data_IF_831019488756
#
_entry.id   IF_831019488756
#
_cell.length_a   1.000
_cell.length_b   1.000
_cell.length_c   1.000
_cell.angle_alpha   90.00
_cell.angle_beta   90.00
_cell.angle_gamma   90.00
#
_symmetry.space_group_name_H-M   'P 1'
#
loop_
_entity.id
_entity.type
_entity.pdbx_description
1 polymer ?
#
# COMPACT_ATOMS: atom_id res chain seq x y z
N UNK A 1 9.01 -8.19 4.45
CA UNK A 1 8.60 -7.07 5.14
C UNK A 1 7.07 -6.23 5.21
N UNK A 2 7.16 -5.30 5.93
CA UNK A 2 5.96 -4.85 6.22
C UNK A 2 6.16 -2.92 6.09
N UNK A 3 5.16 -2.60 5.09
CA UNK A 3 4.87 -1.12 4.85
C UNK A 3 3.19 -0.96 5.49
N UNK A 4 3.10 0.55 6.13
CA UNK A 4 2.11 1.60 6.22
C UNK A 4 1.88 1.99 4.89
N UNK A 5 0.77 1.93 4.63
CA UNK A 5 0.04 2.81 3.46
C UNK A 5 -0.59 4.36 4.12
N UNK A 6 -0.44 4.78 3.43
CA UNK A 6 -1.20 6.76 4.22
C UNK A 6 -1.75 7.19 2.93
N UNK A 7 -2.96 7.91 2.78
CA UNK A 7 -3.13 8.33 1.99
C UNK A 7 -2.79 10.44 2.53
N UNK A 8 -2.58 11.26 1.25
CA UNK A 8 -2.26 12.41 1.42
C UNK A 8 -2.85 13.04 0.30
N UNK A 9 -3.35 14.34 0.77
CA UNK A 9 -4.13 15.02 -0.10
C UNK A 9 -3.10 15.89 -0.95
N UNK A 10 -1.69 16.34 -0.36
CA UNK A 10 -0.55 17.12 -1.57
C UNK A 10 0.75 16.20 -1.18
N UNK A 11 1.20 15.33 -2.18
CA UNK A 11 1.59 13.91 -2.12
C UNK A 11 3.33 14.83 -2.45
N UNK A 12 3.41 16.07 -3.39
CA UNK A 12 4.81 16.95 -3.25
C UNK A 12 5.21 17.27 -1.84
N UNK A 13 4.14 18.13 -0.76
CA UNK A 13 4.36 18.69 0.33
C UNK A 13 4.65 17.83 1.26
N UNK A 14 3.60 16.17 1.17
CA UNK A 14 4.27 15.04 2.00
C UNK A 14 5.30 14.43 2.00
N UNK A 15 5.76 14.54 0.82
CA UNK A 15 7.75 14.22 0.33
C UNK A 15 8.42 14.82 1.04
N UNK A 16 8.27 16.26 0.91
CA UNK A 16 9.44 17.22 1.32
C UNK A 16 8.62 17.20 2.86
N UNK A 17 8.00 17.12 3.42
CA UNK A 17 7.74 16.80 4.95
C UNK A 17 8.54 16.08 5.43
N UNK A 18 8.63 14.99 4.84
CA UNK A 18 9.49 13.68 5.49
C UNK A 18 10.77 13.64 4.92
N UNK A 19 11.34 14.29 3.67
CA UNK A 19 12.48 14.19 3.83
C UNK A 19 13.24 15.23 4.45
N UNK A 20 12.49 16.87 4.89
CA UNK A 20 12.93 17.54 6.24
C UNK A 20 13.19 16.77 7.62
N UNK A 21 12.62 15.61 7.54
CA UNK A 21 12.66 14.96 8.60
C UNK A 21 14.09 13.94 8.72
N UNK A 22 14.32 14.04 7.96
CA UNK A 22 15.62 12.96 7.90
C UNK A 22 15.34 11.48 7.03
N UNK A 23 14.31 11.35 6.56
CA UNK A 23 13.73 10.56 5.50
C UNK A 23 14.20 10.43 4.13
N UNK A 24 14.57 8.80 3.57
CA UNK A 24 14.72 8.90 2.35
C UNK A 24 13.53 8.86 1.59
N UNK A 25 13.38 9.17 -0.05
CA UNK A 25 12.01 9.66 -0.01
C UNK A 25 12.19 9.29 -1.80
N UNK A 26 11.09 8.63 -2.14
CA UNK A 26 11.54 8.44 -4.06
C UNK A 26 10.56 9.46 -4.62
N UNK A 27 10.93 9.37 -6.01
CA UNK A 27 10.23 10.69 -6.63
C UNK A 27 8.76 9.65 -6.95
N UNK A 28 7.77 11.07 -6.86
CA UNK A 28 6.32 9.90 -7.29
C UNK A 28 6.19 9.77 -8.52
N UNK A 29 5.42 8.81 -8.96
CA UNK A 29 5.18 8.23 -9.79
C UNK A 29 4.08 7.85 -9.63
N UNK A 30 3.00 7.90 -11.18
CA UNK A 30 1.75 7.44 -11.01
C UNK A 30 1.32 6.09 -11.09
N UNK A 31 0.48 6.11 -10.07
CA UNK A 31 0.08 4.46 -9.79
C UNK A 31 -1.81 4.08 -9.79
N UNK A 32 -2.20 3.31 -10.60
CA UNK A 32 -3.42 3.22 -10.68
C UNK A 32 -4.17 4.73 -11.07
N UNK A 33 -5.19 5.11 -10.11
CA UNK A 33 -6.06 6.00 -10.58
C UNK A 33 -5.10 7.21 -9.67
N UNK A 34 -3.72 7.11 -9.15
CA UNK A 34 -3.62 8.35 -8.78
C UNK A 34 -2.20 8.06 -8.61
N UNK A 35 -1.24 8.73 -7.84
CA UNK A 35 0.56 8.66 -7.52
C UNK A 35 0.46 8.14 -6.51
N UNK A 36 2.02 7.87 -6.45
CA UNK A 36 2.10 7.25 -5.26
C UNK A 36 3.78 7.62 -4.88
N UNK A 37 4.01 7.79 -4.01
CA UNK A 37 6.04 7.48 -3.64
C UNK A 37 6.28 6.75 -2.01
N UNK A 38 7.36 6.42 -2.15
CA UNK A 38 7.82 5.61 -1.04
C UNK A 38 8.80 6.37 -0.15
N UNK A 39 8.53 6.00 1.52
CA UNK A 39 9.15 6.73 2.26
C UNK A 39 10.02 6.19 3.39
N UNK A 40 11.17 6.03 3.71
CA UNK A 40 11.97 5.13 4.37
C UNK A 40 12.38 6.10 5.75
N UNK A 41 12.04 6.22 6.55
CA UNK A 41 12.21 6.89 8.15
C UNK A 41 12.85 5.96 9.25
N UNK A 42 13.94 6.08 9.12
CA UNK A 42 14.69 4.85 10.14
C UNK A 42 14.36 3.39 9.45
N UNK A 43 14.08 2.63 10.35
CA UNK A 43 13.42 1.16 9.70
C UNK A 43 12.23 1.45 9.14
N UNK A 44 11.10 2.28 9.37
CA UNK A 44 9.68 2.58 8.95
C UNK A 44 9.50 2.68 7.34
N UNK A 45 9.22 1.71 6.82
CA UNK A 45 8.66 2.25 5.39
C UNK A 45 7.39 2.61 5.20
N UNK A 46 6.77 3.64 4.90
CA UNK A 46 5.39 4.35 4.52
C UNK A 46 5.45 4.24 3.12
N UNK A 47 4.31 3.92 2.23
CA UNK A 47 4.01 4.05 0.81
C UNK A 47 2.74 5.42 1.22
N UNK A 48 2.62 6.07 0.08
CA UNK A 48 2.15 7.51 0.31
C UNK A 48 1.69 7.40 -1.01
N UNK A 49 0.01 7.67 -0.58
CA UNK A 49 -0.87 7.49 -1.68
C UNK A 49 -1.62 8.70 -1.89
N UNK A 50 -2.03 9.18 -3.38
CA UNK A 50 -2.81 10.02 -2.96
C UNK A 50 -4.36 9.52 -3.10
N UNK A 51 -4.76 8.60 -3.70
CA UNK A 51 -5.92 7.63 -3.80
C UNK A 51 -5.20 6.21 -2.96
N UNK A 52 -6.11 5.41 -2.49
CA UNK A 52 -6.36 3.83 -1.88
C UNK A 52 -6.67 3.45 -2.96
N UNK A 53 -5.80 1.88 -3.92
CA UNK A 53 -6.34 0.71 -4.81
C UNK A 53 -7.93 0.99 -4.50
N UNK A 54 -8.53 0.38 -3.35
CA UNK A 54 -9.64 -0.18 -3.36
C UNK A 54 -10.84 1.66 -3.05
N UNK A 55 -9.88 2.67 -3.51
CA UNK A 55 -11.22 3.62 -3.82
C UNK A 55 -12.11 3.11 -5.07
N UNK A 56 -12.02 2.61 -5.66
CA UNK A 56 -13.47 2.19 -6.79
C UNK A 56 -14.44 1.69 -5.75
N UNK A 57 -14.59 1.29 -5.05
CA UNK A 57 -15.45 0.34 -3.90
C UNK A 57 -15.54 0.93 -2.72
N UNK A 58 -14.82 1.80 -2.07
CA UNK A 58 -14.71 2.47 -0.61
C UNK A 58 -14.73 4.29 -0.36
N UNK A 59 -15.73 4.79 0.05
CA UNK A 59 -15.02 6.67 0.03
C UNK A 59 -14.48 6.66 1.55
N UNK A 60 -13.37 7.31 1.04
CA UNK A 60 -12.10 7.56 2.12
C UNK A 60 -12.47 9.07 2.60
N UNK A 61 -11.98 9.63 3.57
CA UNK A 61 -11.08 10.70 3.98
C UNK A 61 -9.90 11.41 2.85
N UNK A 62 -9.86 12.98 3.08
CA UNK A 62 -8.79 12.98 1.71
C UNK A 62 -7.53 12.70 2.32
N UNK A 63 -7.04 12.77 3.48
CA UNK A 63 -6.14 11.85 4.29
C UNK A 63 -6.20 10.90 5.19
N UNK A 64 -5.35 10.41 5.93
CA UNK A 64 -5.37 9.41 6.90
C UNK A 64 -4.17 7.68 6.43
N UNK A 65 -4.38 7.57 7.74
CA UNK A 65 -4.10 5.85 7.49
C UNK A 65 -4.65 5.02 6.93
N UNK A 66 -4.18 4.40 6.27
CA UNK A 66 -5.16 3.31 5.19
C UNK A 66 -4.74 1.84 5.57
N UNK A 67 -3.77 1.58 5.52
CA UNK A 67 -3.66 -0.02 6.06
C UNK A 67 -2.32 -0.66 6.27
N UNK A 68 -1.89 -1.83 7.21
CA UNK A 68 -0.39 -2.23 6.93
C UNK A 68 -0.66 -3.26 5.60
N UNK A 69 0.80 -3.45 4.97
CA UNK A 69 1.04 -4.55 4.01
C UNK A 69 1.95 -5.38 4.50
N UNK A 70 1.97 -6.57 4.73
CA UNK A 70 2.44 -7.90 4.74
C UNK A 70 2.61 -8.18 3.08
N UNK A 71 4.18 -9.34 3.06
CA UNK A 71 4.17 -10.11 2.15
C UNK A 71 3.74 -11.45 2.94
N UNK A 72 3.66 -12.28 1.75
CA UNK A 72 3.02 -14.19 2.00
C UNK A 72 3.93 -14.58 0.89
N UNK A 73 3.74 -15.83 0.97
CA UNK A 73 4.38 -16.82 0.17
C UNK A 73 3.04 -17.44 -0.38
N UNK A 74 2.17 -17.19 -0.39
CA UNK A 74 1.18 -18.23 -0.96
C UNK A 74 -0.48 -17.74 -0.61
N UNK A 75 -0.76 -16.66 -1.52
CA UNK A 75 -1.99 -15.78 -1.01
C UNK A 75 -3.24 -16.49 -1.07
N UNK A 76 -3.23 -17.33 -1.90
CA UNK A 76 -4.77 -18.23 -1.97
C UNK A 76 -4.52 -18.81 -0.95
N UNK A 77 -3.50 -19.11 -0.28
CA UNK A 77 -3.74 -20.24 1.34
C UNK A 77 -4.05 -19.12 2.14
N UNK A 78 -2.95 -17.95 2.16
CA UNK A 78 -3.65 -17.09 3.00
C UNK A 78 -5.07 -16.52 3.11
N UNK A 79 -5.71 -16.19 1.77
CA UNK A 79 -7.35 -15.96 1.93
C UNK A 79 -8.04 -17.00 2.21
N UNK A 80 -7.57 -18.08 2.22
CA UNK A 80 -8.40 -19.16 2.40
C UNK A 80 -8.63 -19.34 4.18
N UNK A 81 -7.55 -18.38 5.03
CA UNK A 81 -7.96 -18.63 6.32
C UNK A 81 -8.34 -17.42 6.73
N UNK A 82 -9.48 -16.58 6.10
CA UNK A 82 -10.13 -15.84 6.45
C UNK A 82 -11.26 -15.33 6.29
N UNK A 83 -12.40 -15.09 6.82
CA UNK A 83 -14.19 -15.19 6.48
C UNK A 83 -14.43 -13.81 5.48
N UNK A 84 -13.51 -12.69 5.87
CA UNK A 84 -13.92 -11.72 5.01
C UNK A 84 -12.61 -10.83 4.07
N UNK A 85 -12.87 -11.09 2.42
CA UNK A 85 -12.00 -10.42 1.58
C UNK A 85 -12.40 -9.00 1.21
N UNK A 86 -11.74 -8.06 1.52
CA UNK A 86 -12.73 -6.88 1.41
C UNK A 86 -12.50 -6.39 -0.19
N UNK A 87 -11.11 -7.01 -0.85
CA UNK A 87 -10.94 -6.47 -2.09
C UNK A 87 -10.03 -7.28 -2.74
N UNK A 88 -9.76 -7.65 -4.04
CA UNK A 88 -9.06 -8.54 -4.95
C UNK A 88 -9.43 -10.00 -4.59
N UNK A 89 -8.73 -11.29 -5.27
CA UNK A 89 -6.77 -10.64 -5.02
C UNK A 89 -6.90 -10.33 -6.46
N UNK A 90 -6.02 -9.12 -7.09
CA UNK A 90 -5.43 -8.84 -7.92
C UNK A 90 -4.20 -8.75 -8.78
N UNK A 91 -3.82 -8.67 -9.74
CA UNK A 91 -2.62 -8.56 -10.10
C UNK A 91 -2.53 -7.05 -10.29
N UNK A 92 -1.20 -6.40 -9.64
CA UNK A 92 -0.67 -5.15 -10.29
C UNK A 92 0.83 -5.33 -10.43
N UNK A 93 1.35 -4.32 -11.01
CA UNK A 93 2.80 -4.09 -11.48
C UNK A 93 3.35 -3.04 -11.09
N UNK A 94 4.56 -2.78 -11.31
CA UNK A 94 5.16 -1.09 -10.79
C UNK A 94 6.63 -1.67 -10.82
N UNK A 95 7.68 -0.55 -10.29
CA UNK A 95 8.77 -0.86 -10.29
C UNK A 95 9.42 -1.89 -9.01
N UNK A 96 8.13 -1.78 -8.30
CA UNK A 96 8.59 -3.44 -7.71
C UNK A 96 8.87 -4.69 -7.97
N UNK A 97 8.18 -4.75 -9.78
CA UNK A 97 7.58 -5.87 -10.40
C UNK A 97 6.42 -6.49 -10.34
N UNK A 98 5.93 -7.34 -10.39
CA UNK A 98 4.88 -8.13 -10.68
C UNK A 98 3.93 -8.72 -9.09
N UNK A 99 3.03 -8.04 -8.65
CA UNK A 99 2.77 -8.28 -7.32
C UNK A 99 1.30 -9.18 -7.23
N UNK A 100 0.62 -10.38 -6.59
CA UNK A 100 -0.93 -10.27 -6.15
C UNK A 100 -1.38 -9.81 -4.72
N UNK A 101 -2.45 -9.06 -4.97
CA UNK A 101 -2.56 -8.25 -3.49
C UNK A 101 -4.15 -8.65 -3.40
N UNK A 102 -4.45 -8.62 -2.31
CA UNK A 102 -6.12 -8.52 -1.46
C UNK A 102 -5.56 -8.28 -0.06
N UNK A 103 -6.69 -7.77 0.08
CA UNK A 103 -7.08 -6.75 1.18
C UNK A 103 -8.53 -7.64 2.14
N UNK A 104 -8.07 -7.82 3.35
CA UNK A 104 -9.16 -8.65 4.22
C UNK A 104 -9.72 -7.67 5.50
N UNK A 105 -10.73 -8.00 6.11
CA UNK A 105 -10.72 -7.04 7.06
C UNK A 105 -10.44 -8.41 8.31
N UNK A 106 -9.64 -7.54 9.39
CA UNK A 106 -8.84 -7.70 10.60
C UNK A 106 -9.63 -6.75 11.84
N UNK A 107 -9.66 -7.90 13.33
CA UNK A 107 -9.94 -7.44 14.13
C UNK A 107 -9.82 -6.01 15.26
N UNK A 108 -10.38 -5.38 15.30
CA UNK A 108 -10.59 -3.82 15.27
C UNK A 108 -10.88 -3.02 13.97
N UNK A 109 -11.65 -3.30 12.85
CA UNK A 109 -12.03 -2.22 11.75
C UNK A 109 -10.44 -2.25 11.01
N UNK A 110 -9.81 -2.82 11.14
CA UNK A 110 -8.19 -3.31 10.39
C UNK A 110 -8.40 -3.44 9.05
N UNK A 111 -7.78 -2.94 7.77
CA UNK A 111 -7.66 -3.02 6.60
C UNK A 111 -6.37 -3.68 6.67
N UNK A 112 -6.83 -4.76 6.19
CA UNK A 112 -4.67 -5.46 6.54
C UNK A 112 -4.99 -5.86 5.08
N UNK A 113 -3.51 -5.74 4.03
CA UNK A 113 -2.99 -5.93 2.94
C UNK A 113 -2.16 -7.09 2.77
N UNK A 114 -2.56 -8.39 1.80
CA UNK A 114 -1.39 -9.39 2.02
C UNK A 114 -0.89 -9.14 0.21
N UNK A 115 0.10 -9.67 0.03
CA UNK A 115 1.38 -9.21 -0.84
C UNK A 115 1.90 -10.56 -1.01
N UNK A 116 1.58 -11.17 -2.34
CA UNK A 116 2.70 -12.11 -3.01
C UNK A 116 3.25 -11.23 -4.55
N UNK A 117 4.38 -12.15 -3.67
CA UNK A 117 5.86 -11.23 -5.11
C UNK A 117 5.28 -12.19 -6.14
N UNK A 118 4.95 -12.15 -7.01
CA UNK A 118 4.95 -13.23 -8.86
C UNK A 118 6.75 -12.97 -9.45
N UNK A 119 6.67 -11.83 -10.13
CA UNK A 119 7.91 -11.39 -10.13
C UNK A 119 8.34 -10.33 -10.04
N UNK A 120 9.65 -10.10 -9.56
CA UNK A 120 10.89 -9.29 -9.42
C UNK A 120 10.96 -8.48 -10.65
N UNK A 121 11.33 -7.14 -10.22
CA UNK A 121 12.00 -6.34 -10.86
C UNK A 121 12.76 -5.88 -11.35
N UNK A 122 12.93 -6.02 -13.00
CA UNK A 122 14.33 -6.06 -13.55
C UNK A 122 15.11 -5.05 -13.21
#
# INVERSE_FOLDING_TARGET
>A
MANLAVKVADLEAACDWYASAGATVTEPVAWENGRRADVMLGALQITLFTKAIYEDATTLPDEGFLHPALFVDDLDAELARHEKVLWGPRVVSGSFGTRRIAFVDAPGGMRLEFMEQIEDPN
#
